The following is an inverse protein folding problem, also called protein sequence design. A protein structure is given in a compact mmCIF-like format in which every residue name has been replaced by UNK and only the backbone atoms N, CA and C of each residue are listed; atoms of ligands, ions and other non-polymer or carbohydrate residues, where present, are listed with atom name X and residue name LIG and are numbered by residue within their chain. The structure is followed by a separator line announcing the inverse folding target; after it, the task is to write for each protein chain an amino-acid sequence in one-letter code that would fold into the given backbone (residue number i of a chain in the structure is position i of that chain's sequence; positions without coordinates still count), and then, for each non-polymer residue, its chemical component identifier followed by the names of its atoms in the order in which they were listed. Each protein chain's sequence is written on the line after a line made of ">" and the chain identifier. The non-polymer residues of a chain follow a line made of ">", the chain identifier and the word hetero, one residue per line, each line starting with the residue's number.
data_IF_534967546745
#
_entry.id   IF_534967546745
#
_cell.length_a   1.000
_cell.length_b   1.000
_cell.length_c   1.000
_cell.angle_alpha   90.00
_cell.angle_beta   90.00
_cell.angle_gamma   90.00
#
_symmetry.space_group_name_H-M   'P 1'
#
loop_
_entity.id
_entity.type
_entity.pdbx_description
1 polymer ?
#
# COMPACT_ATOMS: atom_id res chain seq x y z
N UNK A 1 39.30 -18.89 -23.97
CA UNK A 1 37.50 -19.27 -23.63
C UNK A 1 37.41 -18.46 -22.65
N UNK A 2 36.62 -17.90 -22.19
CA UNK A 2 35.79 -17.10 -20.54
C UNK A 2 34.90 -18.00 -19.97
N UNK A 3 35.74 -18.38 -18.99
CA UNK A 3 34.99 -18.96 -18.30
C UNK A 3 33.46 -18.40 -17.68
N UNK A 4 32.12 -18.69 -17.25
CA UNK A 4 31.32 -18.10 -16.82
C UNK A 4 31.36 -18.19 -15.33
N UNK A 5 30.91 -16.43 -14.60
CA UNK A 5 31.23 -16.04 -13.22
C UNK A 5 29.82 -16.80 -12.42
N UNK A 6 29.31 -17.34 -13.33
CA UNK A 6 27.66 -17.58 -12.32
C UNK A 6 27.31 -18.71 -12.96
N UNK A 7 26.62 -19.77 -12.22
CA UNK A 7 25.80 -20.81 -12.86
C UNK A 7 24.27 -20.77 -12.52
N UNK A 8 23.44 -21.22 -13.73
CA UNK A 8 21.99 -20.48 -13.85
C UNK A 8 21.78 -22.00 -13.45
N UNK A 9 21.11 -21.91 -12.18
CA UNK A 9 20.59 -23.15 -11.76
C UNK A 9 18.69 -23.21 -12.26
N UNK A 10 18.29 -24.09 -13.08
CA UNK A 10 17.32 -24.35 -13.35
C UNK A 10 15.98 -25.08 -12.11
N UNK A 11 15.25 -23.47 -11.75
CA UNK A 11 14.13 -23.59 -10.87
C UNK A 11 13.09 -24.49 -10.93
N UNK A 12 13.18 -25.90 -10.96
CA UNK A 12 11.80 -26.54 -11.07
C UNK A 12 10.58 -25.75 -10.04
N UNK A 13 10.51 -24.58 -10.15
CA UNK A 13 9.34 -24.00 -9.06
C UNK A 13 8.36 -24.69 -10.44
N UNK A 14 7.08 -25.48 -9.91
CA UNK A 14 5.76 -25.66 -10.38
C UNK A 14 5.08 -24.39 -9.77
N UNK A 15 4.57 -23.54 -10.71
CA UNK A 15 4.25 -22.11 -9.67
C UNK A 15 2.81 -22.82 -9.24
N UNK A 16 2.32 -23.14 -8.21
CA UNK A 16 0.64 -23.47 -7.55
C UNK A 16 0.76 -22.01 -7.12
N UNK A 17 -0.47 -21.17 -8.45
CA UNK A 17 -0.67 -20.25 -8.30
C UNK A 17 -2.57 -20.23 -7.33
N UNK A 18 -2.20 -20.21 -6.79
CA UNK A 18 -3.36 -20.28 -6.01
C UNK A 18 -3.63 -18.77 -5.68
N UNK A 19 -5.09 -18.03 -6.24
CA UNK A 19 -5.44 -16.61 -6.47
C UNK A 19 -6.55 -16.78 -5.47
N UNK A 20 -6.05 -15.26 -3.90
CA UNK A 20 -7.05 -15.42 -3.29
C UNK A 20 -7.71 -14.21 -3.49
N UNK A 21 -8.50 -14.00 -3.71
CA UNK A 21 -9.00 -12.30 -4.04
C UNK A 21 -10.06 -12.14 -2.37
N UNK A 22 -9.34 -11.34 -2.06
CA UNK A 22 -9.55 -10.68 -0.64
C UNK A 22 -9.67 -9.28 -0.50
N UNK A 23 -11.41 -8.97 0.03
CA UNK A 23 -11.75 -7.19 0.08
C UNK A 23 -11.59 -6.78 1.29
N UNK A 24 -10.36 -5.97 1.36
CA UNK A 24 -10.06 -5.52 3.21
C UNK A 24 -10.15 -4.03 2.62
N UNK A 25 -10.49 -3.38 3.48
CA UNK A 25 -9.81 -1.92 3.79
C UNK A 25 -9.09 -1.27 4.70
N UNK A 26 -8.27 -0.39 4.75
CA UNK A 26 -7.32 0.24 5.17
C UNK A 26 -8.37 1.57 6.71
N UNK A 27 -8.16 0.85 7.63
CA UNK A 27 -8.26 2.81 8.32
C UNK A 27 -7.34 3.52 8.74
N UNK A 28 -8.00 4.58 7.76
CA UNK A 28 -6.56 6.16 8.50
C UNK A 28 -6.96 6.78 9.00
N UNK A 29 -6.55 7.35 10.13
CA UNK A 29 -7.17 8.93 11.34
C UNK A 29 -5.76 9.47 10.98
N UNK A 30 -5.76 10.37 10.24
CA UNK A 30 -4.89 11.92 10.04
C UNK A 30 -4.45 12.44 11.20
N UNK A 31 -3.10 12.80 10.87
CA UNK A 31 -2.47 13.72 12.28
C UNK A 31 -3.50 14.61 12.65
N UNK A 32 -3.51 14.99 13.83
CA UNK A 32 -4.56 16.26 14.61
C UNK A 32 -5.87 15.49 15.13
N UNK A 33 -6.04 14.24 14.33
CA UNK A 33 -7.29 13.81 15.17
C UNK A 33 -6.46 12.89 16.86
N UNK A 34 -7.69 12.53 17.70
CA UNK A 34 -7.40 11.72 18.48
C UNK A 34 -7.11 10.36 17.79
N UNK A 35 -6.38 9.27 18.22
CA UNK A 35 -6.21 8.10 18.14
C UNK A 35 -5.45 8.48 16.41
N UNK A 36 -5.33 8.83 16.28
CA UNK A 36 -3.78 9.33 14.70
C UNK A 36 -3.25 7.81 14.86
N UNK A 37 -3.32 7.80 13.66
CA UNK A 37 -2.28 6.17 13.19
C UNK A 37 -1.26 6.54 11.84
N UNK A 38 -1.34 8.10 11.58
CA UNK A 38 -0.42 8.60 10.41
C UNK A 38 0.07 9.99 11.43
N UNK A 39 1.44 10.20 10.69
CA UNK A 39 1.93 11.64 11.33
C UNK A 39 2.66 12.02 9.93
N UNK A 40 2.45 13.02 9.92
CA UNK A 40 3.54 13.59 8.57
C UNK A 40 5.00 13.92 8.79
N UNK A 41 6.24 13.38 8.48
CA UNK A 41 7.51 13.61 8.70
C UNK A 41 7.67 14.89 7.75
N UNK A 42 7.32 14.77 6.73
CA UNK A 42 7.69 15.77 5.92
C UNK A 42 6.83 16.64 5.46
N UNK A 43 6.30 17.52 5.98
CA UNK A 43 5.28 18.52 5.76
C UNK A 43 5.62 19.35 4.32
N UNK A 44 4.72 19.35 3.32
CA UNK A 44 4.47 20.21 2.20
C UNK A 44 3.70 21.79 1.99
N UNK A 45 4.60 22.50 1.95
CA UNK A 45 3.38 24.02 1.77
C UNK A 45 2.68 24.12 0.38
N UNK A 46 3.13 22.78 -0.35
CA UNK A 46 2.39 23.28 -1.84
C UNK A 46 1.19 22.72 -1.90
N UNK A 47 0.62 23.35 -3.16
CA UNK A 47 -0.58 22.78 -3.05
C UNK A 47 -1.53 21.34 -3.10
N UNK A 48 -2.41 20.87 -2.41
CA UNK A 48 -2.66 20.12 -1.80
C UNK A 48 -1.73 18.99 -1.45
N UNK A 49 -0.49 19.34 -0.87
CA UNK A 49 0.59 18.90 0.44
C UNK A 49 1.22 17.84 -0.81
N UNK A 50 1.56 18.64 -2.17
CA UNK A 50 2.44 17.51 -3.01
C UNK A 50 3.70 17.60 -2.20
N UNK A 51 4.15 16.60 -2.78
CA UNK A 51 5.96 16.03 -2.36
C UNK A 51 5.62 15.81 -0.32
N UNK A 52 4.98 15.66 0.38
CA UNK A 52 4.46 15.04 1.57
C UNK A 52 5.21 13.94 2.04
N UNK A 53 5.55 13.96 3.18
CA UNK A 53 6.28 12.22 3.67
C UNK A 53 5.27 11.97 4.93
N UNK A 54 4.80 10.91 4.81
CA UNK A 54 3.75 10.23 6.00
C UNK A 54 4.15 8.95 6.51
N UNK A 55 4.47 8.53 7.96
CA UNK A 55 4.32 7.39 8.29
C UNK A 55 2.90 7.02 8.92
N UNK A 56 2.42 6.04 8.11
CA UNK A 56 1.49 5.36 8.58
C UNK A 56 1.65 3.92 9.86
N UNK A 57 0.38 3.67 10.49
CA UNK A 57 -0.28 2.65 11.36
C UNK A 57 -1.17 2.01 10.65
N UNK A 58 -1.85 1.88 9.56
CA UNK A 58 -2.89 1.88 9.31
C UNK A 58 -3.51 0.06 9.24
N UNK A 59 -4.57 0.25 10.31
CA UNK A 59 -5.05 -1.32 10.37
C UNK A 59 -5.85 -1.79 9.36
N UNK A 60 -5.82 -3.03 8.63
CA UNK A 60 -6.46 -3.58 7.88
C UNK A 60 -7.52 -4.61 8.07
N UNK A 61 -8.77 -4.05 7.95
CA UNK A 61 -10.17 -4.21 8.14
C UNK A 61 -10.73 -4.90 7.69
N UNK A 62 -12.06 -5.54 7.79
CA UNK A 62 -13.00 -6.75 7.26
C UNK A 62 -14.27 -5.97 6.33
N UNK A 63 -14.35 -4.91 6.96
CA UNK A 63 -15.48 -3.87 6.97
C UNK A 63 -15.51 -2.69 6.93
N UNK A 64 -16.08 -1.39 6.42
CA UNK A 64 -15.54 -0.03 6.09
C UNK A 64 -16.70 0.62 7.95
N UNK A 65 -16.95 -0.71 8.57
CA UNK A 65 -18.44 -0.05 9.58
C UNK A 65 -16.88 0.26 11.28
N UNK A 66 -16.85 1.28 11.66
CA UNK A 66 -16.19 1.64 13.09
C UNK A 66 -16.52 0.77 14.06
N UNK A 67 -17.53 -0.16 14.04
CA UNK A 67 -18.20 -1.19 14.81
C UNK A 67 -17.90 -2.41 14.61
N UNK A 68 -17.53 -2.32 13.28
CA UNK A 68 -17.27 -3.87 12.81
C UNK A 68 -15.37 -4.68 12.71
N UNK A 69 -15.31 -3.71 13.52
CA UNK A 69 -13.63 -4.27 14.09
C UNK A 69 -13.38 -5.71 14.51
N UNK A 70 -13.27 -6.03 13.40
CA UNK A 70 -12.07 -7.53 13.30
C UNK A 70 -10.93 -6.84 12.67
N UNK A 71 -9.75 -6.26 13.15
CA UNK A 71 -8.49 -6.20 12.67
C UNK A 71 -8.10 -7.32 12.67
N UNK A 72 -7.66 -7.33 11.15
CA UNK A 72 -6.82 -8.65 10.86
C UNK A 72 -5.28 -8.15 10.69
N UNK A 73 -4.74 -7.16 10.81
CA UNK A 73 -3.19 -6.54 10.69
C UNK A 73 -3.33 -5.44 10.43
N UNK A 74 -1.84 -4.94 10.40
CA UNK A 74 -1.55 -3.90 10.31
C UNK A 74 -0.82 -3.57 9.20
N UNK A 75 -0.57 -2.18 8.18
CA UNK A 75 -0.11 -1.79 7.03
C UNK A 75 1.10 -0.58 7.57
N UNK A 76 1.55 -0.91 7.28
CA UNK A 76 2.99 0.00 8.26
C UNK A 76 4.33 0.07 7.28
N UNK A 77 4.32 1.57 6.62
CA UNK A 77 4.86 2.62 5.42
C UNK A 77 4.95 3.86 5.13
N UNK A 78 5.87 4.34 4.85
CA UNK A 78 6.15 5.52 4.38
C UNK A 78 5.14 6.04 3.17
N UNK A 79 4.43 6.74 2.59
CA UNK A 79 3.50 7.65 1.57
C UNK A 79 4.14 8.75 1.60
N UNK A 80 4.52 8.97 0.05
CA UNK A 80 4.93 10.04 -0.68
C UNK A 80 3.55 10.05 -1.89
N UNK A 81 3.04 11.91 -1.25
CA UNK A 81 2.11 12.30 -2.43
C UNK A 81 2.73 12.62 -3.41
N UNK A 82 2.15 12.08 -4.84
CA UNK A 82 3.65 12.65 -5.93
C UNK A 82 2.31 13.01 -7.42
N UNK A 83 1.28 13.06 -6.88
CA UNK A 83 0.41 14.33 -7.61
C UNK A 83 -0.34 15.50 -6.96
N UNK A 84 -0.13 16.54 -7.87
CA UNK A 84 -0.73 17.84 -7.15
C UNK A 84 -2.05 17.72 -7.25
N UNK A 85 -3.09 17.60 -8.41
CA UNK A 85 -4.52 17.33 -8.33
C UNK A 85 -4.52 15.96 -7.31
N UNK A 86 -5.98 16.67 -6.91
CA UNK A 86 -7.24 15.76 -6.12
C UNK A 86 -8.14 14.47 -7.13
N UNK A 87 -7.37 13.90 -7.39
CA UNK A 87 -8.43 13.20 -8.21
C UNK A 87 -9.45 12.40 -6.93
N UNK A 88 -10.31 12.67 -6.76
CA UNK A 88 -11.28 11.67 -5.72
C UNK A 88 -11.89 10.40 -6.37
N UNK A 89 -10.82 9.25 -6.85
CA UNK A 89 -11.24 8.29 -7.18
C UNK A 89 -11.86 7.16 -6.37
N UNK A 90 -13.10 7.50 -6.29
CA UNK A 90 -13.93 5.95 -5.88
C UNK A 90 -13.91 5.32 -6.86
N UNK A 91 -12.75 4.46 -6.60
CA UNK A 91 -12.09 3.17 -7.76
C UNK A 91 -11.33 2.10 -6.98
N UNK A 92 -12.43 1.06 -7.10
CA UNK A 92 -11.34 -0.21 -7.11
C UNK A 92 -10.50 -0.49 -7.62
N UNK A 93 -9.17 -0.64 -6.94
CA UNK A 93 -7.85 -1.05 -7.33
C UNK A 93 -8.27 -2.84 -7.91
N UNK A 94 -8.28 -2.47 -9.02
CA UNK A 94 -7.42 -3.72 -10.39
C UNK A 94 -6.29 -3.81 -10.58
N UNK A 95 -5.85 -4.41 -10.47
CA UNK A 95 -4.47 -4.97 -10.87
C UNK A 95 -4.18 -6.09 -11.55
N UNK A 96 -4.35 -5.79 -13.21
CA UNK A 96 -4.26 -6.10 -14.23
C UNK A 96 -3.08 -6.19 -14.68
N UNK A 97 -2.43 -7.27 -14.62
CA UNK A 97 -0.76 -7.14 -15.15
C UNK A 97 -1.21 -7.78 -16.44
N UNK A 98 -0.52 -6.35 -17.15
CA UNK A 98 -0.21 -6.60 -18.83
C UNK A 98 1.01 -6.99 -18.99
N UNK A 99 1.04 -8.31 -20.18
CA UNK A 99 2.04 -8.69 -20.37
C UNK A 99 3.13 -8.49 -21.20
N UNK A 100 4.46 -8.68 -20.89
CA UNK A 100 5.61 -8.84 -21.69
C UNK A 100 6.62 -9.66 -21.72
#
# INVERSE_FOLDING_TARGET
>A
MATPYFTISPAQYVLCQSEIKMKLYLHQIVQGNPNQNQVLMVPSPHPAQFGFIAVNDWGIIVAPDPNANKLLGMQRAFMSRRTKTILVVQGTVTITNAMG
#
